data_IF_095169438185
#
_entry.id   IF_095169438185
#
_cell.length_a   1.000
_cell.length_b   1.000
_cell.length_c   1.000
_cell.angle_alpha   90.00
_cell.angle_beta   90.00
_cell.angle_gamma   90.00
#
_symmetry.space_group_name_H-M   'P 1'
#
loop_
_entity.id
_entity.type
_entity.pdbx_description
1 polymer ?
#
# COMPACT_ATOMS: atom_id res chain seq x y z
N UNK A 1 -24.20 27.50 14.50
CA UNK A 1 -22.60 27.28 14.47
C UNK A 1 -22.43 24.80 13.94
N UNK A 2 -21.71 24.78 12.90
CA UNK A 2 -21.91 23.42 12.73
C UNK A 2 -20.95 23.30 13.15
N UNK A 3 -20.74 22.61 13.93
CA UNK A 3 -19.95 22.00 14.53
C UNK A 3 -19.54 19.81 15.10
N UNK A 4 -17.97 20.00 14.43
CA UNK A 4 -17.69 18.20 13.62
C UNK A 4 -17.42 17.73 14.94
N UNK A 5 -17.37 18.43 15.80
CA UNK A 5 -16.63 17.45 17.40
C UNK A 5 -17.38 18.50 18.26
N UNK A 6 -18.47 17.59 19.16
CA UNK A 6 -18.56 17.94 20.48
C UNK A 6 -17.85 17.80 21.86
N UNK A 7 -17.99 18.86 22.54
CA UNK A 7 -16.65 18.74 24.24
C UNK A 7 -17.49 17.36 24.73
N UNK A 8 -18.42 17.02 25.17
CA UNK A 8 -18.80 16.07 25.37
C UNK A 8 -18.55 14.21 24.98
N UNK A 9 -18.41 14.20 23.89
CA UNK A 9 -17.61 13.27 22.83
C UNK A 9 -16.28 13.13 23.38
N UNK A 10 -15.70 14.01 23.55
CA UNK A 10 -14.10 13.73 23.88
C UNK A 10 -13.64 13.47 25.00
N UNK A 11 -14.70 13.92 26.41
CA UNK A 11 -15.17 13.75 27.53
C UNK A 11 -15.00 12.38 28.15
N UNK A 12 -15.60 11.38 26.66
CA UNK A 12 -15.72 10.35 26.99
C UNK A 12 -15.18 9.63 26.81
N UNK A 13 -14.74 10.20 25.32
CA UNK A 13 -13.31 9.16 24.35
C UNK A 13 -11.96 9.11 25.34
N UNK A 14 -11.85 9.88 25.72
CA UNK A 14 -10.31 10.04 26.71
C UNK A 14 -10.63 9.77 28.61
N UNK A 15 -11.93 8.90 28.40
CA UNK A 15 -12.55 8.92 30.26
C UNK A 15 -11.98 9.99 31.45
N UNK A 16 -11.72 11.23 30.54
CA UNK A 16 -11.70 12.43 31.54
C UNK A 16 -12.16 12.91 32.76
N UNK A 17 -13.27 11.93 32.50
CA UNK A 17 -14.41 12.19 33.59
C UNK A 17 -13.97 11.91 35.22
N UNK A 18 -12.93 11.31 35.22
CA UNK A 18 -12.24 10.92 36.59
C UNK A 18 -10.99 12.10 36.60
N UNK A 19 -10.74 12.76 36.04
CA UNK A 19 -9.89 13.83 36.42
C UNK A 19 -9.74 15.11 35.96
N UNK A 20 -10.62 16.13 36.57
CA UNK A 20 -10.46 17.68 36.80
C UNK A 20 -11.48 18.24 35.43
N UNK A 21 -12.70 17.54 34.97
CA UNK A 21 -13.86 18.54 34.61
C UNK A 21 -13.77 19.42 33.46
N UNK A 22 -14.52 20.32 33.30
CA UNK A 22 -14.89 20.66 32.45
C UNK A 22 -13.82 21.92 31.72
N UNK A 23 -12.53 22.10 32.15
CA UNK A 23 -11.80 23.00 32.38
C UNK A 23 -10.54 22.21 31.76
N UNK A 24 -10.21 20.86 32.16
CA UNK A 24 -9.37 19.81 31.83
C UNK A 24 -9.29 19.32 30.17
N UNK A 25 -10.88 19.60 29.94
CA UNK A 25 -11.63 19.45 28.35
C UNK A 25 -11.12 20.75 27.74
N UNK A 26 -11.61 22.03 28.09
CA UNK A 26 -10.90 23.01 27.68
C UNK A 26 -9.62 23.01 27.36
N UNK A 27 -8.76 23.00 28.00
CA UNK A 27 -7.21 22.52 27.68
C UNK A 27 -7.28 21.51 26.94
N UNK A 28 -7.74 20.21 26.82
CA UNK A 28 -7.45 19.37 25.81
C UNK A 28 -7.99 19.75 24.15
N UNK A 29 -9.12 20.76 24.55
CA UNK A 29 -9.49 21.18 23.17
C UNK A 29 -8.73 22.03 22.71
N UNK A 30 -7.88 22.65 23.45
CA UNK A 30 -6.96 23.85 23.09
C UNK A 30 -5.62 23.18 22.40
N UNK A 31 -5.20 22.02 23.03
CA UNK A 31 -3.53 21.47 23.21
C UNK A 31 -4.03 20.65 21.72
N UNK A 32 -5.00 19.95 21.83
CA UNK A 32 -6.02 19.23 20.24
C UNK A 32 -6.37 20.28 19.32
N UNK A 33 -6.18 21.43 18.94
CA UNK A 33 -6.35 22.88 18.17
C UNK A 33 -7.97 21.71 17.59
N UNK A 34 -8.70 21.56 18.78
CA UNK A 34 -10.28 20.98 18.23
C UNK A 34 -11.07 22.82 17.55
N UNK A 35 -10.69 23.34 18.41
CA UNK A 35 -11.75 24.82 18.11
C UNK A 35 -11.30 25.21 16.49
N UNK A 36 -9.76 24.87 16.27
CA UNK A 36 -9.62 25.12 14.71
C UNK A 36 -10.20 24.31 13.61
N UNK A 37 -10.36 23.11 14.12
CA UNK A 37 -11.11 21.76 13.46
C UNK A 37 -12.64 22.44 13.24
N UNK A 38 -13.69 22.63 13.88
CA UNK A 38 -14.66 23.09 14.04
C UNK A 38 -14.72 24.68 13.13
N UNK A 39 -13.72 25.44 13.42
CA UNK A 39 -13.97 26.83 12.62
C UNK A 39 -13.36 25.98 11.24
N UNK A 40 -12.11 25.58 10.91
CA UNK A 40 -11.85 24.75 9.72
C UNK A 40 -13.34 24.71 8.93
N UNK A 41 -14.16 23.58 9.45
CA UNK A 41 -15.46 23.03 8.85
C UNK A 41 -16.51 24.00 8.67
N UNK A 42 -16.57 25.11 9.59
CA UNK A 42 -17.74 26.09 10.00
C UNK A 42 -17.27 26.51 8.04
N UNK A 43 -15.98 27.12 8.33
CA UNK A 43 -15.48 27.98 6.45
C UNK A 43 -15.96 27.10 5.48
N UNK A 44 -15.98 26.08 5.67
CA UNK A 44 -16.26 25.41 4.66
C UNK A 44 -17.21 24.19 4.17
N UNK A 45 -18.03 23.86 5.39
CA UNK A 45 -19.44 23.22 5.69
C UNK A 45 -20.48 23.78 4.63
N UNK A 46 -20.27 24.62 3.83
CA UNK A 46 -20.98 25.70 3.15
C UNK A 46 -21.01 24.52 1.95
N UNK A 47 -20.02 24.18 1.72
CA UNK A 47 -19.92 23.27 0.05
C UNK A 47 -20.46 22.03 0.26
N UNK A 48 -20.00 21.19 -1.02
CA UNK A 48 -20.48 19.82 -1.02
C UNK A 48 -20.10 18.88 -1.96
N UNK A 49 -19.41 17.56 -1.72
CA UNK A 49 -18.75 17.04 -2.72
C UNK A 49 -17.60 17.30 -3.15
N UNK A 50 -17.25 17.48 -4.35
CA UNK A 50 -16.17 18.39 -4.82
C UNK A 50 -15.67 19.74 -4.70
N UNK A 51 -16.84 20.27 -4.80
CA UNK A 51 -16.70 21.65 -3.85
C UNK A 51 -16.10 21.86 -2.27
N UNK A 52 -16.74 21.17 -1.51
CA UNK A 52 -16.23 20.91 -0.33
C UNK A 52 -14.78 20.03 -0.43
N UNK A 53 -14.38 19.35 -0.66
CA UNK A 53 -12.64 18.74 -0.58
C UNK A 53 -12.16 20.15 -1.33
N UNK A 54 -12.00 20.48 -2.43
CA UNK A 54 -11.42 21.50 -2.90
C UNK A 54 -11.10 22.79 -2.25
N UNK A 55 -12.35 23.05 -1.36
CA UNK A 55 -11.92 24.31 -0.22
C UNK A 55 -11.55 24.30 0.83
N UNK A 56 -11.45 22.48 0.80
CA UNK A 56 -10.40 22.06 2.50
C UNK A 56 -8.93 21.64 2.09
N UNK A 57 -9.31 20.98 0.84
CA UNK A 57 -7.30 20.98 0.16
C UNK A 57 -7.35 23.27 0.07
N UNK A 58 -7.91 23.61 -0.41
CA UNK A 58 -7.45 24.97 -0.74
C UNK A 58 -7.10 25.81 0.38
N UNK A 59 -7.88 25.80 1.61
CA UNK A 59 -7.88 26.37 2.83
C UNK A 59 -6.68 25.51 3.60
N UNK A 60 -6.35 24.09 3.84
CA UNK A 60 -5.49 23.49 4.34
C UNK A 60 -3.75 23.48 3.68
N UNK A 61 -4.33 24.48 2.21
CA UNK A 61 -3.06 24.76 1.55
C UNK A 61 -2.00 23.42 1.45
N UNK A 62 -2.81 22.34 1.50
CA UNK A 62 -2.46 21.07 0.79
C UNK A 62 -1.99 20.83 -0.71
N UNK A 63 -0.58 20.72 -1.07
CA UNK A 63 -0.26 20.22 -2.77
C UNK A 63 0.10 18.72 -2.83
N UNK A 64 -0.44 18.32 -3.46
CA UNK A 64 -0.51 16.77 -4.00
C UNK A 64 0.35 16.72 -5.35
N UNK A 65 0.66 15.66 -5.53
CA UNK A 65 1.29 14.81 -6.52
C UNK A 65 1.13 13.99 -6.99
N UNK A 66 0.75 13.33 -8.31
CA UNK A 66 0.64 12.12 -8.83
C UNK A 66 0.77 12.43 -10.27
N UNK A 67 1.30 11.45 -10.77
CA UNK A 67 2.22 11.49 -12.27
C UNK A 67 0.49 10.70 -13.19
N UNK A 68 0.96 11.78 -14.36
CA UNK A 68 -0.06 11.62 -15.77
C UNK A 68 -0.23 9.93 -16.11
N UNK A 69 0.94 9.40 -16.04
CA UNK A 69 0.77 7.96 -16.72
C UNK A 69 0.56 6.61 -15.60
N UNK A 70 0.55 7.59 -14.19
CA UNK A 70 -0.28 6.55 -13.12
C UNK A 70 -1.83 6.86 -13.30
N UNK A 71 -2.14 8.13 -13.36
CA UNK A 71 -3.32 8.35 -13.33
C UNK A 71 -4.09 7.24 -14.54
N UNK A 72 -3.41 7.06 -15.91
CA UNK A 72 -4.05 6.14 -16.95
C UNK A 72 -4.19 5.03 -16.63
N UNK A 73 -3.15 4.66 -15.40
CA UNK A 73 -4.35 3.30 -15.01
C UNK A 73 -4.89 2.86 -14.25
N UNK A 74 -5.86 4.01 -13.89
CA UNK A 74 -7.41 4.02 -13.81
C UNK A 74 -8.46 3.55 -14.61
N UNK A 75 -8.75 2.56 -14.35
CA UNK A 75 -9.94 2.08 -15.74
C UNK A 75 -10.98 2.90 -15.76
N UNK A 76 -11.66 3.35 -16.56
CA UNK A 76 -12.31 4.52 -16.96
C UNK A 76 -13.77 3.89 -16.92
N UNK A 77 -14.29 2.25 -17.27
CA UNK A 77 -15.23 1.52 -17.11
C UNK A 77 -15.32 -0.02 -16.21
N UNK A 78 -15.99 -0.60 -16.03
CA UNK A 78 -15.94 -1.17 -14.79
C UNK A 78 -15.71 -1.35 -13.41
N UNK A 79 -16.01 -2.42 -12.43
CA UNK A 79 -15.91 -2.51 -11.53
C UNK A 79 -14.54 -2.55 -10.74
N UNK A 80 -13.45 -1.15 -10.35
CA UNK A 80 -12.09 -2.21 -8.88
C UNK A 80 -12.68 -1.74 -7.91
N UNK A 81 -11.66 -2.20 -7.02
CA UNK A 81 -11.10 -2.16 -5.83
C UNK A 81 -10.19 -1.20 -5.68
N UNK A 82 -9.63 0.04 -5.10
CA UNK A 82 -8.37 0.30 -4.59
C UNK A 82 -8.04 0.10 -3.40
N UNK A 83 -6.87 -0.24 -3.41
CA UNK A 83 -6.07 -0.66 -1.71
C UNK A 83 -4.93 0.33 -0.88
N UNK A 84 -5.60 1.16 0.18
CA UNK A 84 -4.09 2.06 -0.23
C UNK A 84 -3.39 1.89 1.07
N UNK A 85 -2.36 2.74 1.77
CA UNK A 85 -2.13 3.00 2.76
C UNK A 85 -2.72 4.50 3.37
N UNK A 86 -2.70 4.50 4.91
CA UNK A 86 -3.46 5.48 5.60
C UNK A 86 -2.72 6.05 6.22
N UNK A 87 -1.89 7.06 5.88
CA UNK A 87 -0.66 8.34 6.74
C UNK A 87 -1.32 9.06 7.19
N UNK A 88 -2.34 9.94 6.71
CA UNK A 88 -2.68 10.93 7.46
C UNK A 88 -4.21 11.32 7.16
N UNK A 89 -5.00 9.92 7.11
CA UNK A 89 -6.43 10.06 7.94
C UNK A 89 -7.19 10.60 6.91
N UNK A 90 -8.03 10.89 7.36
CA UNK A 90 -9.83 11.78 6.38
C UNK A 90 -8.86 12.57 5.35
N UNK A 91 -7.80 12.91 5.48
CA UNK A 91 -7.07 13.68 4.16
C UNK A 91 -6.99 12.60 3.01
N UNK A 92 -5.95 11.37 3.33
CA UNK A 92 -6.26 10.35 2.35
C UNK A 92 -6.95 9.96 1.51
N UNK A 93 -8.57 9.92 2.32
CA UNK A 93 -9.51 9.51 1.44
C UNK A 93 -10.35 10.16 0.86
N UNK A 94 -10.40 11.99 1.37
CA UNK A 94 -10.52 12.77 0.35
C UNK A 94 -9.70 13.59 -0.93
N UNK A 95 -8.72 13.08 -0.78
CA UNK A 95 -7.20 13.03 -1.85
C UNK A 95 -7.47 12.14 -2.64
N UNK A 96 -7.73 10.54 -2.09
CA UNK A 96 -8.51 9.48 -3.34
C UNK A 96 -9.56 9.76 -3.97
N UNK A 97 -10.23 10.80 -3.43
CA UNK A 97 -11.77 11.09 -3.89
C UNK A 97 -11.09 12.17 -5.36
N UNK A 98 -10.55 12.79 -4.86
CA UNK A 98 -10.43 14.15 -5.66
C UNK A 98 -9.64 13.37 -6.92
N UNK A 99 -9.02 12.45 -6.51
CA UNK A 99 -7.81 11.87 -7.56
C UNK A 99 -8.81 11.68 -8.87
N UNK A 100 -9.89 10.20 -8.38
CA UNK A 100 -10.23 9.14 -9.14
C UNK A 100 -11.70 9.66 -9.61
N UNK A 101 -12.49 11.08 -9.07
CA UNK A 101 -13.48 11.15 -9.48
C UNK A 101 -13.63 11.79 -10.53
N UNK A 102 -12.87 12.30 -11.36
CA UNK A 102 -12.34 12.63 -12.34
C UNK A 102 -12.31 11.72 -13.34
N UNK A 103 -11.96 10.37 -13.65
CA UNK A 103 -12.28 9.24 -13.93
C UNK A 103 -13.90 8.55 -13.82
N UNK A 104 -13.96 8.71 -12.87
CA UNK A 104 -14.42 7.34 -12.05
C UNK A 104 -15.18 8.35 -10.80
N UNK A 105 -16.03 9.37 -11.09
CA UNK A 105 -17.40 9.92 -10.65
C UNK A 105 -18.12 9.17 -9.29
N UNK A 106 -18.41 7.80 -9.55
CA UNK A 106 -19.08 7.05 -9.00
C UNK A 106 -18.54 6.33 -7.65
N UNK A 107 -16.84 6.83 -7.91
CA UNK A 107 -15.92 6.51 -6.82
C UNK A 107 -16.35 6.24 -5.32
N UNK A 108 -16.70 5.00 -4.13
CA UNK A 108 -17.23 5.59 -3.18
C UNK A 108 -15.71 4.98 -2.07
N UNK A 109 -15.92 5.73 -1.46
CA UNK A 109 -14.27 5.02 0.05
C UNK A 109 -15.20 4.22 1.19
N UNK A 110 -14.84 3.42 1.13
CA UNK A 110 -14.88 2.54 2.73
C UNK A 110 -14.70 3.07 4.34
N UNK A 111 -15.22 3.64 4.69
CA UNK A 111 -15.00 4.70 5.91
C UNK A 111 -15.33 4.38 7.07
N UNK A 112 -14.64 4.80 8.17
CA UNK A 112 -15.33 4.82 9.51
C UNK A 112 -16.46 5.22 10.00
N UNK A 113 -17.39 5.54 10.82
CA UNK A 113 -18.34 5.94 11.38
C UNK A 113 -18.13 7.86 11.18
N UNK A 114 -16.89 8.11 11.92
CA UNK A 114 -16.07 9.41 11.96
C UNK A 114 -16.51 9.95 10.79
N UNK A 115 -15.72 9.77 9.61
CA UNK A 115 -15.69 10.04 8.69
C UNK A 115 -17.44 10.14 7.75
N UNK A 116 -17.98 8.96 8.22
CA UNK A 116 -19.37 9.44 7.59
C UNK A 116 -19.98 10.62 8.28
N UNK A 117 -19.85 11.09 9.76
CA UNK A 117 -20.62 12.34 10.22
C UNK A 117 -20.27 13.42 9.15
N UNK A 118 -19.01 13.33 8.46
CA UNK A 118 -18.54 14.82 7.52
C UNK A 118 -19.72 14.59 6.38
N UNK A 119 -20.99 15.37 6.96
CA UNK A 119 -22.09 15.49 6.06
C UNK A 119 -21.50 15.77 3.98
N UNK A 120 -21.28 17.00 4.25
CA UNK A 120 -20.69 17.55 2.69
C UNK A 120 -20.47 16.30 1.88
N UNK A 121 -19.43 15.24 2.38
CA UNK A 121 -18.71 14.34 1.49
C UNK A 121 -19.61 13.13 2.01
N UNK A 122 -20.50 13.00 2.56
CA UNK A 122 -21.50 11.62 3.06
C UNK A 122 -21.75 10.92 1.64
N UNK A 123 -21.46 11.44 0.18
CA UNK A 123 -22.33 10.58 -1.08
C UNK A 123 -21.33 9.79 -1.02
N UNK A 124 -20.03 9.79 -1.03
CA UNK A 124 -18.84 9.25 -1.12
C UNK A 124 -18.20 8.31 -0.28
N UNK A 125 -19.05 7.95 0.78
CA UNK A 125 -18.60 7.53 1.96
C UNK A 125 -19.81 6.38 1.78
N UNK A 126 -18.97 5.45 2.09
CA UNK A 126 -19.75 3.86 2.78
C UNK A 126 -19.33 3.31 4.20
N UNK A 127 -20.58 3.80 5.05
CA UNK A 127 -20.24 3.51 6.45
C UNK A 127 -19.70 1.51 6.87
N UNK A 128 -18.92 1.36 6.75
CA UNK A 128 -17.93 0.66 7.74
C UNK A 128 -17.64 0.87 9.04
N UNK A 129 -18.04 -0.53 9.95
CA UNK A 129 -17.53 -0.27 11.13
C UNK A 129 -16.38 -1.30 11.73
N UNK A 130 -15.00 -0.92 11.61
CA UNK A 130 -14.01 -1.87 11.95
C UNK A 130 -13.66 -2.22 13.78
N UNK A 131 -14.26 -1.23 14.11
CA UNK A 131 -14.46 -1.35 15.70
C UNK A 131 -14.99 -2.08 16.72
N UNK A 132 -14.52 -3.97 16.22
CA UNK A 132 -15.03 -5.03 17.33
C UNK A 132 -14.78 -4.44 18.66
N UNK A 133 -16.03 -4.89 19.19
CA UNK A 133 -15.69 -4.62 21.13
C UNK A 133 -17.05 -4.90 21.14
N UNK A 134 -18.18 -3.88 21.11
CA UNK A 134 -19.00 -4.09 21.74
C UNK A 134 -20.31 -4.17 20.52
N UNK A 135 -21.26 -5.29 20.92
CA UNK A 135 -22.84 -5.24 20.35
C UNK A 135 -23.14 -4.97 19.23
N UNK A 136 -22.80 -4.15 18.07
CA UNK A 136 -22.85 -3.87 16.29
C UNK A 136 -22.91 -4.36 15.41
N UNK A 137 -22.23 -5.99 15.20
CA UNK A 137 -21.77 -6.83 14.59
C UNK A 137 -22.28 -6.65 13.23
N UNK A 138 -23.78 -6.07 13.22
CA UNK A 138 -25.14 -6.08 12.03
C UNK A 138 -24.76 -4.47 10.97
N UNK A 139 -23.80 -3.68 11.68
CA UNK A 139 -23.10 -2.94 11.01
C UNK A 139 -22.56 -2.79 10.17
N UNK A 140 -21.46 -3.61 10.58
CA UNK A 140 -20.22 -4.12 9.61
C UNK A 140 -20.69 -4.81 8.19
N UNK A 141 -21.56 -5.71 8.37
CA UNK A 141 -21.99 -6.79 7.83
C UNK A 141 -23.06 -5.67 6.39
N UNK A 142 -23.90 -4.97 6.75
CA UNK A 142 -24.32 -3.96 6.36
C UNK A 142 -23.21 -3.28 5.26
N UNK A 143 -22.27 -2.44 5.93
CA UNK A 143 -21.58 -2.01 5.33
C UNK A 143 -20.63 -2.79 3.80
N UNK A 144 -20.25 -3.74 4.30
CA UNK A 144 -19.43 -4.97 3.33
C UNK A 144 -21.06 -5.15 2.57
N UNK A 145 -22.13 -5.67 2.55
CA UNK A 145 -22.94 -5.80 1.56
C UNK A 145 -23.34 -4.58 0.56
N UNK A 146 -23.27 -3.44 1.13
CA UNK A 146 -23.47 -1.50 0.31
C UNK A 146 -22.40 -2.11 -0.94
N UNK A 147 -20.90 -2.68 0.06
CA UNK A 147 -19.52 -2.12 -0.72
C UNK A 147 -19.75 -3.32 -2.00
N UNK A 148 -20.30 -4.26 -1.58
CA UNK A 148 -20.28 -5.67 -3.18
C UNK A 148 -21.54 -5.09 -3.38
N UNK A 149 -22.35 -4.65 -3.61
CA UNK A 149 -23.42 -4.12 -4.26
C UNK A 149 -23.03 -2.99 -5.29
N UNK A 150 -22.37 -2.39 -4.64
CA UNK A 150 -21.75 -0.90 -5.30
C UNK A 150 -20.71 -1.23 -6.67
N UNK A 151 -20.18 -2.47 -6.00
CA UNK A 151 -19.18 -3.16 -7.02
C UNK A 151 -20.24 -3.55 -8.42
N UNK A 152 -20.62 -4.58 -7.18
CA UNK A 152 -21.93 -5.40 -8.45
C UNK A 152 -22.62 -4.40 -10.12
N UNK A 153 -22.29 -2.82 -9.11
CA UNK A 153 -22.67 -1.88 -10.62
C UNK A 153 -22.26 -1.60 -11.29
N UNK A 154 -20.68 -2.18 -10.99
CA UNK A 154 -19.72 -1.59 -12.36
C UNK A 154 -19.06 -0.72 -11.71
N UNK A 155 -19.34 -0.12 -10.47
CA UNK A 155 -18.67 1.02 -9.81
C UNK A 155 -17.14 1.10 -8.77
N UNK A 156 -16.50 1.74 -8.86
CA UNK A 156 -15.30 2.14 -7.93
C UNK A 156 -15.46 2.11 -6.45
N UNK A 157 -14.83 1.14 -5.44
CA UNK A 157 -14.39 1.40 -4.26
C UNK A 157 -13.41 1.64 -3.72
N UNK A 158 -12.59 2.61 -3.40
CA UNK A 158 -11.64 2.86 -2.42
C UNK A 158 -11.70 2.09 -1.12
N UNK A 159 -10.31 1.63 -0.34
CA UNK A 159 -10.38 0.71 0.87
C UNK A 159 -8.83 1.30 1.41
N UNK A 160 -8.93 1.42 2.77
CA UNK A 160 -8.00 1.65 3.49
C UNK A 160 -7.80 0.30 4.17
N UNK A 161 -7.35 -0.63 3.70
CA UNK A 161 -7.84 -2.20 4.78
C UNK A 161 -7.22 -2.29 6.07
N UNK A 162 -5.88 -1.15 6.34
CA UNK A 162 -6.08 -1.37 7.96
C UNK A 162 -6.78 -0.58 9.17
N UNK A 163 -7.39 -0.08 8.24
CA UNK A 163 -8.60 0.41 9.11
C UNK A 163 -8.30 1.40 10.29
N UNK A 164 -7.21 1.83 10.72
CA UNK A 164 -6.44 2.98 10.85
C UNK A 164 -5.25 3.45 10.41
N UNK A 165 -4.93 4.49 10.52
CA UNK A 165 -4.10 5.03 10.44
C UNK A 165 -2.95 4.67 10.59
N UNK A 166 -1.32 5.02 9.65
CA UNK A 166 -0.10 4.69 10.06
C UNK A 166 0.44 4.97 10.95
N UNK A 167 1.05 4.01 11.84
CA UNK A 167 1.87 3.96 12.97
C UNK A 167 2.97 3.59 13.00
N UNK A 168 4.12 4.16 14.06
CA UNK A 168 5.18 3.52 14.59
C UNK A 168 5.01 1.41 14.22
N UNK A 169 5.50 0.58 13.55
CA UNK A 169 5.49 -0.81 13.32
C UNK A 169 6.37 -1.26 13.78
N UNK A 170 6.51 -2.10 14.64
CA UNK A 170 8.10 -2.60 15.35
C UNK A 170 8.46 -3.90 14.17
N UNK A 171 8.01 -4.59 13.43
CA UNK A 171 7.43 -5.60 12.39
C UNK A 171 8.54 -4.79 11.08
N UNK A 172 8.38 -3.84 10.91
CA UNK A 172 9.43 -3.15 9.88
C UNK A 172 10.16 -1.52 10.26
N UNK A 173 10.59 -1.76 11.65
CA UNK A 173 11.38 -0.59 12.09
C UNK A 173 10.79 0.79 11.39
N UNK A 174 9.27 0.88 11.09
CA UNK A 174 9.35 2.26 10.32
C UNK A 174 7.85 2.66 10.66
N UNK A 175 7.50 4.03 9.82
CA UNK A 175 6.20 4.16 9.72
C UNK A 175 5.64 3.56 8.37
N UNK A 176 4.22 2.63 8.94
CA UNK A 176 3.78 2.22 8.05
C UNK A 176 2.51 1.35 8.73
N UNK A 177 1.27 1.42 8.21
CA UNK A 177 0.55 0.29 8.19
C UNK A 177 0.63 -0.66 9.19
N UNK A 178 -0.77 -1.09 10.12
CA UNK A 178 -0.49 -2.35 10.95
C UNK A 178 -1.05 -3.50 9.79
N UNK A 179 -1.14 -4.77 10.26
CA UNK A 179 -1.17 -5.52 9.23
C UNK A 179 -3.08 -5.38 8.96
N UNK A 180 -3.19 -5.36 7.72
CA UNK A 180 -4.50 -5.12 6.90
C UNK A 180 -5.73 -6.24 7.62
N UNK A 181 -6.85 -5.64 8.00
CA UNK A 181 -7.65 -5.98 8.94
C UNK A 181 -8.08 -7.59 7.82
N UNK A 182 -8.27 -8.72 8.53
CA UNK A 182 -8.68 -10.22 7.29
C UNK A 182 -10.12 -9.88 6.85
N UNK A 183 -11.05 -9.12 7.28
CA UNK A 183 -12.55 -8.84 7.07
C UNK A 183 -12.32 -7.89 5.64
N UNK A 184 -11.43 -7.80 5.85
CA UNK A 184 -11.07 -6.65 4.79
C UNK A 184 -11.10 -7.40 2.90
N UNK A 185 -9.53 -7.70 3.35
CA UNK A 185 -9.31 -8.62 2.92
C UNK A 185 -9.64 -10.02 2.15
N UNK A 186 -10.46 -10.36 2.75
CA UNK A 186 -12.16 -11.43 2.68
C UNK A 186 -13.18 -11.00 1.53
N UNK A 187 -13.23 -9.90 1.74
CA UNK A 187 -14.29 -8.77 0.95
C UNK A 187 -13.71 -8.68 -0.13
N UNK A 188 -12.69 -7.87 -0.18
CA UNK A 188 -11.57 -7.71 -1.51
C UNK A 188 -11.78 -8.54 -2.19
N UNK A 189 -11.42 -10.00 -1.89
CA UNK A 189 -10.94 -11.50 -2.65
C UNK A 189 -12.63 -11.95 -2.96
N UNK A 190 -13.27 -11.49 -2.24
CA UNK A 190 -14.52 -11.99 -2.67
C UNK A 190 -15.22 -11.27 -3.70
N UNK A 191 -15.33 -10.09 -3.83
CA UNK A 191 -15.58 -9.29 -5.23
C UNK A 191 -14.83 -9.76 -6.48
N UNK A 192 -13.57 -10.21 -6.67
CA UNK A 192 -13.82 -10.95 -7.99
C UNK A 192 -13.61 -9.58 -8.87
N UNK A 193 -13.17 -8.18 -8.43
CA UNK A 193 -12.73 -7.43 -9.55
C UNK A 193 -11.36 -6.83 -9.53
N UNK A 194 -10.73 -6.26 -10.44
CA UNK A 194 -9.26 -6.09 -10.28
C UNK A 194 -9.10 -4.90 -9.07
N UNK A 195 -7.38 -5.05 -8.43
CA UNK A 195 -7.35 -4.19 -7.48
C UNK A 195 -6.14 -3.71 -7.89
N UNK A 196 -6.26 -2.01 -7.34
CA UNK A 196 -5.47 -1.15 -7.72
C UNK A 196 -4.56 -0.42 -6.16
N UNK A 197 -3.57 -0.99 -6.20
CA UNK A 197 -2.75 -0.28 -5.22
C UNK A 197 -2.68 1.29 -5.17
N UNK A 198 -2.97 1.76 -4.19
CA UNK A 198 -2.05 3.21 -4.18
C UNK A 198 -1.77 3.80 -2.88
N UNK A 199 -0.40 4.24 -3.29
CA UNK A 199 0.25 4.75 -2.08
C UNK A 199 0.00 6.01 -1.61
N UNK A 200 -0.10 6.59 -0.42
CA UNK A 200 0.61 7.76 -0.28
C UNK A 200 1.79 7.98 0.53
N UNK A 201 2.60 8.79 0.10
CA UNK A 201 4.37 9.51 0.78
C UNK A 201 3.86 10.34 1.72
N UNK A 202 4.15 9.71 3.15
CA UNK A 202 4.47 10.58 4.28
C UNK A 202 4.20 10.11 5.30
N UNK A 203 4.13 10.80 6.66
CA UNK A 203 3.66 10.63 7.99
C UNK A 203 3.23 11.59 8.86
N UNK A 204 2.24 11.04 10.04
CA UNK A 204 1.96 12.37 11.03
C UNK A 204 3.40 12.71 11.89
N UNK A 205 3.03 13.95 12.68
CA UNK A 205 3.83 14.34 13.40
C UNK A 205 4.74 13.27 14.58
N UNK A 206 5.93 13.64 14.93
CA UNK A 206 6.63 12.87 16.19
C UNK A 206 5.62 12.67 17.32
N UNK A 207 4.87 13.79 17.72
CA UNK A 207 3.90 13.46 18.93
C UNK A 207 2.52 12.96 18.80
N UNK A 208 2.37 13.05 17.59
CA UNK A 208 1.22 11.93 17.17
C UNK A 208 1.99 10.63 17.26
N UNK A 209 2.80 9.56 16.70
CA UNK A 209 3.24 9.01 16.67
C UNK A 209 3.81 8.21 18.40
N UNK A 210 4.28 9.38 19.47
CA UNK A 210 4.68 9.35 20.65
C UNK A 210 3.15 8.84 21.57
N UNK A 211 2.27 9.91 21.16
CA UNK A 211 1.02 9.74 22.07
C UNK A 211 0.42 7.86 21.57
N UNK A 212 0.81 7.71 20.26
CA UNK A 212 -0.06 6.38 19.78
C UNK A 212 0.85 5.14 20.39
N UNK A 213 2.01 5.25 20.84
CA UNK A 213 3.01 4.72 21.90
C UNK A 213 2.24 4.59 23.21
N UNK A 214 1.95 5.82 24.00
CA UNK A 214 1.34 5.67 25.38
C UNK A 214 -0.11 4.92 25.06
N UNK A 215 -0.85 5.64 24.17
CA UNK A 215 -2.57 5.37 24.07
C UNK A 215 -2.93 5.45 22.56
N UNK A 216 -3.34 4.27 22.31
CA UNK A 216 -4.14 4.48 21.02
C UNK A 216 -5.63 5.53 20.69
N UNK A 217 -5.87 5.34 22.20
CA UNK A 217 -7.00 6.68 21.97
C UNK A 217 -6.31 8.06 21.84
N UNK A 218 -5.30 8.30 22.77
CA UNK A 218 -5.15 9.80 22.39
C UNK A 218 -4.10 10.06 21.07
N UNK A 219 -3.85 9.15 20.02
CA UNK A 219 -3.60 8.91 18.79
C UNK A 219 -4.58 9.59 18.27
N UNK A 220 -6.20 8.97 18.15
CA UNK A 220 -7.26 9.39 17.47
C UNK A 220 -7.66 10.54 17.95
N UNK A 221 -7.44 11.15 18.91
CA UNK A 221 -7.62 12.83 19.41
C UNK A 221 -7.05 13.67 19.06
N UNK A 222 -5.95 12.85 18.47
CA UNK A 222 -4.85 14.27 18.16
C UNK A 222 -4.97 13.94 16.82
N UNK A 223 -4.99 12.76 16.14
CA UNK A 223 -5.33 12.92 14.34
C UNK A 223 -6.02 13.91 13.77
N UNK A 224 -7.24 14.94 14.29
CA UNK A 224 -7.97 15.73 13.55
C UNK A 224 -6.89 17.13 13.43
N UNK A 225 -5.65 17.27 14.42
CA UNK A 225 -4.63 18.55 14.49
C UNK A 225 -3.81 18.64 13.61
N UNK A 226 -3.43 16.82 13.17
CA UNK A 226 -2.46 16.38 12.53
C UNK A 226 -2.66 17.47 10.77
N UNK A 227 -3.95 17.78 10.74
CA UNK A 227 -4.06 18.09 9.26
C UNK A 227 -3.63 19.29 9.16
N UNK A 228 -3.53 20.69 9.58
CA UNK A 228 -2.89 21.69 10.10
C UNK A 228 -1.27 21.62 9.61
N UNK A 229 -0.48 20.45 10.44
CA UNK A 229 0.82 20.35 10.02
C UNK A 229 1.30 20.10 8.44
N UNK A 230 0.35 19.53 7.88
CA UNK A 230 0.42 19.71 6.04
C UNK A 230 0.64 20.71 4.99
N UNK A 231 -0.03 21.95 5.74
CA UNK A 231 0.57 23.18 5.05
C UNK A 231 1.95 23.11 4.43
N UNK A 232 1.68 23.58 3.21
CA UNK A 232 2.63 23.59 2.09
C UNK A 232 3.65 22.24 2.12
N UNK A 233 3.32 21.26 2.66
CA UNK A 233 3.96 19.77 2.03
C UNK A 233 3.00 18.75 0.98
N UNK A 234 4.16 18.69 -0.30
CA UNK A 234 3.45 18.48 -1.10
C UNK A 234 3.52 16.82 -0.79
N UNK A 235 2.50 16.48 -0.77
CA UNK A 235 1.78 14.93 -0.72
C UNK A 235 2.37 14.45 -1.92
N UNK A 236 2.92 13.03 -2.36
CA UNK A 236 3.40 12.40 -3.50
C UNK A 236 2.20 10.90 -2.99
N UNK A 237 1.49 10.95 -4.34
CA UNK A 237 0.74 9.63 -4.23
C UNK A 237 1.02 8.93 -5.24
N UNK A 238 0.68 7.69 -5.31
CA UNK A 238 1.43 7.13 -6.43
C UNK A 238 0.23 5.66 -6.79
N UNK A 239 -0.12 5.43 -7.83
CA UNK A 239 -1.05 4.94 -8.28
C UNK A 239 -0.33 3.63 -8.98
N UNK A 240 -0.44 2.03 -8.58
CA UNK A 240 0.44 0.55 -9.20
C UNK A 240 -0.66 0.12 -10.46
N UNK A 241 -0.68 -0.41 -11.58
CA UNK A 241 -0.87 -1.09 -11.88
C UNK A 241 -1.80 -2.14 -11.48
N UNK A 242 -3.24 -2.45 -12.30
CA UNK A 242 -4.40 -3.51 -11.83
C UNK A 242 -3.87 -4.57 -11.67
N UNK A 243 -4.22 -5.08 -10.59
CA UNK A 243 -4.07 -6.84 -10.30
C UNK A 243 -5.00 -7.27 -10.64
N UNK A 244 -4.90 -8.27 -11.70
CA UNK A 244 -6.25 -9.20 -12.45
C UNK A 244 -6.70 -9.85 -11.39
N UNK A 245 -7.97 -10.46 -11.61
CA UNK A 245 -8.53 -11.71 -10.90
C UNK A 245 -7.78 -12.93 -11.03
N UNK A 246 -7.19 -12.93 -12.19
CA UNK A 246 -6.19 -13.97 -12.45
C UNK A 246 -5.44 -14.21 -11.92
N UNK A 247 -4.28 -13.11 -10.96
CA UNK A 247 -3.06 -12.74 -10.26
C UNK A 247 -3.44 -13.10 -8.86
N UNK A 248 -4.70 -12.85 -8.70
CA UNK A 248 -5.49 -12.67 -7.02
C UNK A 248 -5.59 -14.31 -6.75
N UNK A 249 -6.02 -14.78 -7.85
CA UNK A 249 -6.55 -16.22 -7.43
C UNK A 249 -5.03 -17.51 -7.66
N UNK A 250 -4.05 -17.00 -7.49
CA UNK A 250 -2.84 -17.45 -7.32
C UNK A 250 -2.83 -17.62 -5.91
N UNK A 251 -3.60 -16.65 -5.21
CA UNK A 251 -3.73 -17.20 -3.35
C UNK A 251 -4.47 -17.80 -2.87
N UNK A 252 -4.61 -18.77 -2.21
CA UNK A 252 -5.15 -19.46 -1.55
C UNK A 252 -6.04 -18.63 -0.25
N UNK A 253 -4.96 -18.43 0.57
CA UNK A 253 -4.64 -17.93 1.50
C UNK A 253 -5.08 -16.66 2.07
N UNK A 254 -5.97 -16.37 2.41
CA UNK A 254 -6.22 -14.68 3.07
C UNK A 254 -5.07 -13.91 3.20
N UNK A 255 -4.00 -14.32 4.76
CA UNK A 255 -3.35 -13.76 5.43
C UNK A 255 -2.03 -13.30 4.19
N UNK A 256 -1.73 -14.34 3.37
CA UNK A 256 -0.75 -14.37 2.26
C UNK A 256 -1.26 -13.18 1.03
N UNK A 257 -2.32 -13.54 0.65
CA UNK A 257 -3.28 -12.41 -0.27
C UNK A 257 -2.90 -10.86 0.42
N UNK A 258 -3.24 -10.70 1.85
CA UNK A 258 -2.85 -9.57 2.19
C UNK A 258 -1.75 -9.05 2.70
N UNK A 259 -0.58 -9.75 2.52
CA UNK A 259 1.08 -9.63 2.46
C UNK A 259 1.60 -8.81 1.40
N UNK A 260 0.43 -9.46 0.37
CA UNK A 260 0.99 -9.69 -1.20
C UNK A 260 0.88 -8.29 -1.78
N UNK A 261 -0.63 -7.89 -1.00
CA UNK A 261 -1.20 -6.23 -1.70
C UNK A 261 -0.89 -5.36 -0.71
N UNK A 262 -0.30 -5.51 0.22
CA UNK A 262 0.30 -4.63 1.03
C UNK A 262 1.44 -4.47 0.64
N UNK A 263 2.74 -5.43 0.13
CA UNK A 263 3.53 -5.40 -0.12
C UNK A 263 4.02 -4.45 -1.57
N UNK A 264 2.60 -4.64 -2.60
CA UNK A 264 2.40 -4.70 -3.93
C UNK A 264 2.24 -2.70 -3.62
N UNK A 265 1.42 -2.04 -2.55
CA UNK A 265 1.15 -1.20 -2.46
C UNK A 265 2.40 -0.27 -1.79
N UNK A 266 3.26 -0.73 -0.68
CA UNK A 266 4.37 -0.20 -0.13
C UNK A 266 5.85 -0.30 -1.46
N UNK A 267 5.76 -0.79 -2.29
CA UNK A 267 7.06 -1.11 -3.02
C UNK A 267 6.39 0.20 -4.40
N UNK A 268 5.67 0.53 -4.40
CA UNK A 268 5.06 2.50 -5.02
C UNK A 268 6.00 3.51 -4.37
N UNK A 269 5.96 3.29 -2.81
CA UNK A 269 7.01 4.55 -2.07
C UNK A 269 8.36 4.04 -2.68
N UNK A 270 8.50 3.03 -2.58
CA UNK A 270 10.38 2.51 -3.37
C UNK A 270 10.79 2.91 -4.54
N UNK A 271 10.17 3.73 -5.20
CA UNK A 271 10.83 4.31 -6.57
C UNK A 271 12.22 5.08 -6.37
N UNK A 272 13.10 4.55 -6.04
CA UNK A 272 14.40 4.79 -6.79
C UNK A 272 14.10 5.67 -7.89
N UNK A 273 14.38 6.48 -8.16
CA UNK A 273 14.39 7.08 -8.90
C UNK A 273 15.52 6.89 -9.93
N UNK A 274 15.72 5.72 -10.30
CA UNK A 274 17.18 5.58 -11.14
C UNK A 274 16.72 6.09 -12.48
N UNK A 275 17.24 7.47 -12.88
CA UNK A 275 17.75 7.97 -13.81
C UNK A 275 18.27 7.25 -14.36
N UNK A 276 17.58 6.69 -15.75
CA UNK A 276 17.85 5.53 -16.84
C UNK A 276 19.66 6.01 -17.67
N UNK A 277 20.73 5.95 -16.40
CA UNK A 277 21.98 5.84 -16.34
C UNK A 277 22.55 5.32 -17.13
N UNK A 278 22.19 3.80 -17.01
CA UNK A 278 21.93 2.38 -16.94
C UNK A 278 21.13 2.24 -18.37
N UNK A 279 21.57 2.41 -19.56
CA UNK A 279 21.10 1.32 -20.80
C UNK A 279 21.99 0.48 -20.62
N UNK A 280 21.85 -0.48 -20.13
CA UNK A 280 23.07 -1.63 -20.75
C UNK A 280 22.49 -1.85 -22.22
N UNK A 281 24.18 -1.61 -22.38
CA UNK A 281 24.67 -2.14 -23.80
C UNK A 281 24.49 -3.34 -23.81
N UNK A 282 23.57 -4.17 -24.07
CA UNK A 282 23.32 -5.84 -24.09
C UNK A 282 24.36 -5.57 -25.80
N UNK A 283 25.47 -5.83 -25.55
CA UNK A 283 26.42 -6.15 -26.92
C UNK A 283 26.50 -7.38 -27.70
N UNK A 284 25.24 -6.98 -28.21
CA UNK A 284 24.56 -8.31 -29.04
C UNK A 284 25.73 -8.47 -30.41
N UNK A 285 26.17 -8.98 -30.49
CA UNK A 285 27.20 -9.51 -31.57
C UNK A 285 25.84 -9.72 -32.83
N UNK A 286 26.88 -8.69 -33.64
CA UNK A 286 26.16 -9.35 -35.20
C UNK A 286 25.77 -10.31 -35.47
N UNK A 287 26.54 -11.64 -35.25
CA UNK A 287 27.26 -13.00 -35.68
C UNK A 287 26.19 -13.96 -34.08
N UNK A 288 25.15 -14.11 -34.42
CA UNK A 288 24.81 -15.62 -33.80
C UNK A 288 25.42 -16.48 -33.24
N UNK A 289 25.95 -16.80 -32.33
CA UNK A 289 26.99 -17.95 -32.09
C UNK A 289 25.76 -19.22 -31.30
N UNK A 290 26.56 -20.31 -31.72
CA UNK A 290 25.59 -21.57 -30.90
C UNK A 290 26.51 -21.61 -29.42
N UNK A 291 24.84 -21.70 -29.36
CA UNK A 291 24.42 -21.87 -27.18
C UNK A 291 25.33 -23.34 -26.92
N UNK A 292 26.43 -22.90 -26.21
CA UNK A 292 27.29 -23.69 -25.51
C UNK A 292 26.72 -25.06 -25.29
N UNK A 293 27.45 -26.41 -25.10
CA UNK A 293 27.18 -27.23 -25.04
C UNK A 293 26.74 -27.31 -23.24
N UNK A 294 25.36 -28.32 -22.68
CA UNK A 294 25.10 -28.47 -21.89
C UNK A 294 26.13 -29.51 -20.68
N UNK A 295 26.66 -28.65 -19.67
CA UNK A 295 27.80 -29.28 -18.64
C UNK A 295 26.64 -30.80 -18.21
N UNK A 296 27.60 -32.04 -18.24
CA UNK A 296 27.39 -33.10 -17.54
C UNK A 296 26.35 -33.21 -15.90
N UNK A 297 25.32 -33.60 -16.21
CA UNK A 297 24.48 -33.58 -14.65
C UNK A 297 25.51 -33.77 -13.71
N UNK A 298 26.27 -35.24 -13.70
CA UNK A 298 26.94 -35.45 -12.55
C UNK A 298 28.12 -34.07 -12.08
N UNK A 299 28.50 -33.41 -12.65
CA UNK A 299 29.31 -32.28 -12.35
C UNK A 299 28.34 -31.51 -11.85
N UNK A 300 27.25 -30.99 -12.16
CA UNK A 300 26.25 -30.29 -11.18
C UNK A 300 25.65 -30.54 -9.86
N UNK A 301 25.76 -32.11 -9.78
CA UNK A 301 25.25 -32.48 -8.42
C UNK A 301 26.42 -32.47 -7.75
N UNK A 302 27.89 -33.01 -8.14
CA UNK A 302 29.07 -32.75 -7.41
C UNK A 302 28.85 -31.40 -7.04
N UNK A 303 28.73 -30.12 -7.47
CA UNK A 303 29.02 -29.14 -6.67
C UNK A 303 27.63 -28.95 -6.07
N UNK A 304 26.31 -29.22 -6.13
CA UNK A 304 24.96 -29.10 -4.97
C UNK A 304 25.49 -29.71 -4.25
N UNK A 305 26.24 -31.09 -3.74
CA UNK A 305 26.56 -31.61 -2.51
C UNK A 305 27.66 -31.12 -2.15
N UNK A 306 28.50 -30.65 -2.50
CA UNK A 306 29.56 -29.49 -2.01
C UNK A 306 29.07 -28.59 -1.14
N UNK A 307 28.13 -27.93 -1.73
CA UNK A 307 27.75 -26.39 -1.49
C UNK A 307 26.29 -26.48 -0.53
N UNK A 308 25.75 -27.84 -0.42
CA UNK A 308 25.03 -27.99 0.40
C UNK A 308 24.79 -28.12 1.91
N UNK A 309 25.52 -27.82 2.87
CA UNK A 309 25.55 -27.70 4.10
C UNK A 309 26.26 -26.13 4.35
N UNK A 310 26.51 -25.38 3.44
CA UNK A 310 26.94 -23.81 3.96
C UNK A 310 26.16 -23.32 3.40
N UNK A 311 25.36 -23.37 2.12
CA UNK A 311 24.98 -22.38 1.29
C UNK A 311 23.00 -22.00 0.87
N UNK A 312 22.82 -23.17 1.35
CA UNK A 312 21.14 -23.80 1.89
C UNK A 312 20.78 -22.80 2.51
N UNK A 313 19.99 -21.99 1.77
CA UNK A 313 18.97 -20.63 2.67
C UNK A 313 18.13 -21.31 3.17
N UNK A 314 16.97 -22.41 2.26
CA UNK A 314 15.75 -22.85 3.01
C UNK A 314 16.08 -23.89 1.95
N UNK A 315 14.70 -24.81 2.60
CA UNK A 315 14.17 -25.93 1.42
C UNK A 315 12.56 -26.00 1.51
N UNK A 316 11.81 -25.92 0.39
CA UNK A 316 10.41 -26.28 0.26
C UNK A 316 9.71 -26.92 -0.43
N UNK A 317 9.05 -27.98 -0.13
CA UNK A 317 8.73 -28.84 -0.48
C UNK A 317 9.96 -30.21 -1.26
N UNK A 318 10.28 -30.16 -2.68
CA UNK A 318 11.32 -31.12 -3.33
C UNK A 318 12.31 -29.89 -4.05
N UNK A 319 12.02 -28.56 -3.63
CA UNK A 319 13.04 -27.44 -3.59
C UNK A 319 13.84 -26.72 -2.97
N UNK A 320 15.04 -26.96 -3.53
CA UNK A 320 16.03 -25.89 -2.32
C UNK A 320 16.44 -24.86 -3.10
N UNK A 321 17.17 -24.04 -1.97
CA UNK A 321 17.64 -22.56 -2.45
C UNK A 321 18.93 -22.06 -2.21
N UNK A 322 19.87 -22.29 -3.05
CA UNK A 322 20.82 -21.61 -2.82
C UNK A 322 21.39 -20.61 -3.33
N UNK A 323 22.14 -19.83 -1.86
CA UNK A 323 22.77 -18.62 -2.32
C UNK A 323 24.54 -18.67 -2.05
N UNK A 324 25.00 -18.55 -3.33
CA UNK A 324 26.51 -18.89 -2.82
C UNK A 324 27.60 -18.46 -3.73
N UNK A 325 28.61 -17.86 -3.45
CA UNK A 325 30.05 -17.10 -4.89
C UNK A 325 29.95 -18.38 -5.56
N UNK A 326 30.32 -17.65 -6.54
CA UNK A 326 30.45 -17.92 -8.40
C UNK A 326 31.41 -19.38 -8.22
N UNK A 327 32.62 -18.59 -7.85
CA UNK A 327 33.66 -19.11 -7.08
C UNK A 327 33.67 -20.84 -6.95
N UNK A 328 32.50 -21.02 -5.75
CA UNK A 328 32.13 -22.67 -5.45
C UNK A 328 31.64 -23.25 -6.28
N UNK A 329 30.98 -23.02 -7.32
CA UNK A 329 30.20 -23.68 -8.31
C UNK A 329 30.68 -22.71 -9.78
N UNK A 330 31.83 -23.42 -10.27
CA UNK A 330 32.06 -23.14 -11.48
C UNK A 330 31.27 -23.88 -12.80
N UNK A 331 30.63 -24.94 -12.44
CA UNK A 331 30.32 -25.96 -13.37
C UNK A 331 28.39 -25.63 -13.77
N UNK A 332 27.80 -24.99 -12.39
CA UNK A 332 26.75 -23.92 -12.58
C UNK A 332 26.43 -22.91 -13.08
N UNK A 333 27.88 -22.46 -12.76
CA UNK A 333 27.64 -21.07 -13.30
C UNK A 333 27.75 -21.00 -14.79
N UNK A 334 28.43 -21.83 -15.20
CA UNK A 334 28.68 -22.25 -16.81
C UNK A 334 27.11 -22.61 -17.45
N UNK A 335 26.44 -23.34 -16.86
CA UNK A 335 24.83 -23.76 -17.02
C UNK A 335 24.17 -22.71 -16.57
N UNK A 336 23.98 -21.95 -15.34
CA UNK A 336 22.86 -20.99 -15.29
C UNK A 336 23.32 -19.87 -16.70
N UNK A 337 24.46 -19.65 -17.09
CA UNK A 337 24.71 -19.01 -18.34
C UNK A 337 24.24 -19.13 -19.48
N UNK A 338 24.46 -20.86 -19.83
CA UNK A 338 24.12 -20.90 -21.02
C UNK A 338 22.41 -21.26 -21.06
N UNK A 339 21.68 -21.18 -20.15
CA UNK A 339 20.08 -21.41 -19.59
C UNK A 339 19.95 -20.07 -19.80
N UNK A 340 20.17 -19.27 -19.04
CA UNK A 340 19.61 -17.44 -19.57
C UNK A 340 19.82 -17.20 -20.68
N UNK A 341 21.03 -17.67 -21.74
CA UNK A 341 21.25 -17.21 -23.26
C UNK A 341 19.80 -17.71 -23.74
N UNK A 342 19.49 -18.82 -23.32
CA UNK A 342 18.33 -19.65 -24.10
C UNK A 342 17.42 -18.89 -23.48
N UNK A 343 17.10 -18.70 -22.50
CA UNK A 343 15.84 -17.52 -22.36
C UNK A 343 15.95 -16.63 -22.64
N UNK A 344 16.70 -15.68 -22.57
CA UNK A 344 16.43 -14.69 -23.54
C UNK A 344 16.93 -14.60 -24.85
N UNK A 345 17.16 -15.30 -25.50
CA UNK A 345 16.75 -15.58 -26.95
C UNK A 345 15.55 -15.52 -27.73
N UNK A 346 15.03 -16.80 -26.31
CA UNK A 346 13.68 -16.95 -27.32
C UNK A 346 12.36 -15.76 -26.58
N UNK A 347 13.04 -14.95 -26.09
CA UNK A 347 12.15 -13.71 -26.13
C UNK A 347 13.34 -12.23 -26.99
N UNK A 348 13.88 -12.82 -27.52
CA UNK A 348 14.71 -11.24 -28.58
C UNK A 348 15.28 -10.84 -27.48
N UNK A 349 15.84 -11.27 -26.16
CA UNK A 349 17.02 -10.47 -25.19
C UNK A 349 17.97 -10.99 -25.55
N UNK A 350 18.27 -11.97 -25.86
CA UNK A 350 19.72 -12.56 -25.62
C UNK A 350 20.96 -11.65 -26.59
N UNK A 351 21.94 -12.21 -26.19
CA UNK A 351 23.29 -11.46 -26.12
C UNK A 351 23.78 -12.15 -27.55
N UNK A 352 23.88 -13.14 -28.13
CA UNK A 352 23.84 -13.50 -29.53
C UNK A 352 25.49 -14.73 -29.35
N UNK A 353 26.01 -14.76 -27.82
CA UNK A 353 26.78 -15.98 -27.88
C UNK A 353 26.74 -17.01 -27.39
N UNK A 354 27.73 -17.70 -26.90
CA UNK A 354 27.43 -19.23 -26.69
C UNK A 354 26.97 -19.24 -25.47
N UNK A 355 26.97 -17.98 -24.47
CA UNK A 355 26.46 -18.52 -23.22
C UNK A 355 26.38 -16.88 -22.42
N UNK A 356 25.41 -16.11 -21.35
CA UNK A 356 24.95 -14.80 -21.11
C UNK A 356 25.81 -15.27 -19.74
N UNK A 357 26.82 -14.90 -18.97
CA UNK A 357 27.83 -14.46 -18.36
C UNK A 357 28.44 -12.90 -18.38
N UNK A 358 28.84 -12.31 -17.68
CA UNK A 358 29.35 -11.24 -17.40
C UNK A 358 30.43 -10.89 -16.24
N UNK A 359 31.18 -9.85 -16.29
CA UNK A 359 32.45 -9.75 -15.10
C UNK A 359 31.96 -9.26 -13.89
N UNK A 360 30.36 -8.86 -14.06
CA UNK A 360 29.88 -9.05 -12.36
C UNK A 360 28.95 -10.50 -11.38
N UNK A 361 28.87 -11.48 -12.38
CA UNK A 361 28.94 -12.63 -11.37
C UNK A 361 29.97 -12.97 -11.03
N UNK A 362 31.17 -13.12 -10.88
CA UNK A 362 32.27 -13.42 -10.30
C UNK A 362 31.92 -12.35 -9.06
N UNK A 363 31.42 -11.18 -8.71
CA UNK A 363 31.77 -10.79 -7.63
C UNK A 363 30.25 -11.23 -6.84
N UNK A 364 29.01 -11.19 -7.40
CA UNK A 364 27.76 -11.62 -7.03
C UNK A 364 27.71 -12.62 -5.98
N UNK A 365 26.96 -13.14 -5.57
CA UNK A 365 26.69 -14.18 -4.72
C UNK A 365 25.47 -14.62 -5.88
N UNK A 366 25.35 -16.13 -6.02
CA UNK A 366 24.38 -16.59 -7.06
C UNK A 366 23.13 -16.98 -6.28
N UNK A 367 22.05 -16.58 -6.50
CA UNK A 367 20.95 -17.34 -5.81
C UNK A 367 20.68 -17.81 -6.89
N UNK A 368 19.96 -19.22 -6.69
CA UNK A 368 19.20 -20.40 -7.79
C UNK A 368 18.49 -21.29 -6.79
N UNK A 369 17.49 -22.02 -7.76
CA UNK A 369 16.53 -23.39 -7.51
C UNK A 369 17.10 -24.55 -8.01
N UNK A 370 17.20 -25.46 -6.67
CA UNK A 370 17.30 -26.59 -7.59
C UNK A 370 16.03 -27.52 -7.34
N UNK A 371 16.18 -28.73 -7.72
CA UNK A 371 15.03 -29.92 -8.02
C UNK A 371 15.66 -31.15 -7.68
#
# INVERSE_FOLDING_TARGET
MAKLIETEEIMKAARLGRFGGASAARVLMTVLRINKINKLYEDVSQFRGMDFIDALISKLQIEFEVRDEELKRVPASGPFITVSNHPFGGIDGMLLVKILAGTRPDIKILANFLLSKIEPVSEYMLPVNPFEGRKDAASSIAGIKMALEHLQNGNALGIFPAGEVSSYNEDNYGISDREWQYPALKMIKKARVPVIPVYFQGSNSRLFHILGLIHPSLRTVKLPSEIFNKKHKKIRIRIGNPISVKEQDAFSDISTYGRYLRARTYALGSALEVKKFFRPRINRTSRMEPVADPVPGERIIQEIEKIREEYTLFTSDHFEVFCTPSFEIPYIMYELGRLREITFRAVGEGTNRSMDIDEYDLYYNQLFVWD
#
